data_IF_078458261433
#
_entry.id   IF_078458261433
#
_cell.length_a   1.000
_cell.length_b   1.000
_cell.length_c   1.000
_cell.angle_alpha   90.00
_cell.angle_beta   90.00
_cell.angle_gamma   90.00
#
_symmetry.space_group_name_H-M   'P 1'
#
loop_
_entity.id
_entity.type
_entity.pdbx_description
1 polymer ?
#
# COMPACT_ATOMS: atom_id res chain seq x y z
N UNK A 1 -21.95 11.26 8.16
CA UNK A 1 -20.99 12.13 9.22
C UNK A 1 -21.44 12.53 10.17
N UNK A 2 -22.81 12.12 10.22
CA UNK A 2 -23.94 12.76 11.74
C UNK A 2 -23.29 11.85 13.01
N UNK A 3 -23.60 10.59 12.35
CA UNK A 3 -23.15 9.39 13.92
C UNK A 3 -22.00 9.78 13.92
N UNK A 4 -21.03 10.13 13.71
CA UNK A 4 -19.40 10.29 13.51
C UNK A 4 -19.00 11.68 14.71
N UNK A 5 -19.91 12.92 14.48
CA UNK A 5 -20.21 13.89 15.09
C UNK A 5 -20.79 13.29 16.36
N UNK A 6 -21.70 13.00 16.58
CA UNK A 6 -22.47 12.27 17.49
C UNK A 6 -21.91 11.57 18.81
N UNK A 7 -20.69 10.52 18.20
CA UNK A 7 -20.20 9.66 18.50
C UNK A 7 -19.37 10.62 19.56
N UNK A 8 -18.40 11.69 18.97
CA UNK A 8 -17.55 12.09 19.41
C UNK A 8 -17.65 13.17 21.04
N UNK A 9 -19.46 13.67 20.67
CA UNK A 9 -19.80 14.37 22.06
C UNK A 9 -19.88 13.92 23.08
N UNK A 10 -20.20 12.32 23.04
CA UNK A 10 -20.14 11.16 24.19
C UNK A 10 -19.10 10.78 24.93
N UNK A 11 -18.56 10.03 24.16
CA UNK A 11 -16.57 9.92 25.15
C UNK A 11 -16.51 10.53 26.37
N UNK A 12 -16.00 12.14 25.67
CA UNK A 12 -16.04 13.26 27.12
C UNK A 12 -16.77 13.61 28.11
N UNK A 13 -18.23 13.36 27.83
CA UNK A 13 -19.17 13.85 29.16
C UNK A 13 -18.56 13.59 30.38
N UNK A 14 -17.99 11.97 30.63
CA UNK A 14 -18.60 11.52 32.31
C UNK A 14 -17.05 12.20 33.05
N UNK A 15 -16.07 12.21 32.21
CA UNK A 15 -14.62 12.70 32.48
C UNK A 15 -15.01 14.30 33.16
N UNK A 16 -15.46 14.95 32.36
CA UNK A 16 -16.18 16.44 33.05
C UNK A 16 -16.74 16.33 34.21
N UNK A 17 -17.55 15.84 34.43
CA UNK A 17 -19.03 15.60 35.54
C UNK A 17 -17.77 15.04 36.87
N UNK A 18 -17.12 14.52 36.92
CA UNK A 18 -15.89 13.90 38.20
C UNK A 18 -15.02 14.68 38.29
N UNK A 19 -14.73 15.65 37.55
CA UNK A 19 -13.96 17.15 38.21
C UNK A 19 -12.47 16.79 38.04
N UNK A 20 -11.92 15.48 37.50
CA UNK A 20 -10.71 14.81 37.75
C UNK A 20 -9.73 14.99 36.52
N UNK A 21 -10.46 15.98 35.17
CA UNK A 21 -9.84 16.82 34.04
C UNK A 21 -9.94 18.08 33.95
N UNK A 22 -9.03 18.97 33.71
CA UNK A 22 -9.43 20.44 33.00
C UNK A 22 -10.11 19.39 31.64
N UNK A 23 -11.37 20.59 31.33
CA UNK A 23 -11.85 20.61 29.93
C UNK A 23 -10.78 21.12 28.80
N UNK A 24 -9.47 21.10 28.95
CA UNK A 24 -8.18 21.27 27.65
C UNK A 24 -7.23 20.25 27.74
N UNK A 25 -7.19 19.38 28.76
CA UNK A 25 -6.76 17.74 28.62
C UNK A 25 -7.84 17.38 27.82
N UNK A 26 -8.93 17.44 28.49
CA UNK A 26 -10.23 16.78 27.71
C UNK A 26 -10.23 16.89 26.02
N UNK A 27 -9.81 18.00 25.40
CA UNK A 27 -9.72 18.32 23.81
C UNK A 27 -8.84 17.68 23.30
N UNK A 28 -7.38 18.10 24.17
CA UNK A 28 -5.88 17.00 23.67
C UNK A 28 -5.68 15.34 23.35
N UNK A 29 -6.71 14.66 24.72
CA UNK A 29 -6.49 13.71 24.65
C UNK A 29 -7.79 12.85 23.71
N UNK A 30 -8.79 13.54 23.67
CA UNK A 30 -9.38 13.11 22.64
C UNK A 30 -9.51 13.48 20.87
N UNK A 31 -8.44 14.84 21.02
CA UNK A 31 -7.90 14.86 19.49
C UNK A 31 -6.56 14.41 19.36
N UNK A 32 -6.15 13.61 20.67
CA UNK A 32 -4.99 13.46 20.43
C UNK A 32 -4.55 11.55 19.57
N UNK A 33 -5.91 11.03 20.42
CA UNK A 33 -5.57 9.80 19.20
C UNK A 33 -6.28 9.87 17.86
N UNK A 34 -7.00 10.94 17.43
CA UNK A 34 -7.64 11.25 16.15
C UNK A 34 -6.34 11.43 15.59
N UNK A 35 -5.83 12.67 15.72
CA UNK A 35 -4.12 13.19 15.11
C UNK A 35 -3.19 11.82 15.25
N UNK A 36 -3.13 10.87 16.22
CA UNK A 36 -2.38 9.44 16.22
C UNK A 36 -2.67 8.49 15.37
N UNK A 37 -4.03 8.34 15.09
CA UNK A 37 -4.70 7.44 14.18
C UNK A 37 -4.40 8.06 12.48
N UNK A 38 -4.87 9.58 12.41
CA UNK A 38 -4.60 10.22 11.17
C UNK A 38 -3.02 9.90 10.66
N UNK A 39 -2.39 10.56 11.84
CA UNK A 39 -1.17 10.51 11.37
C UNK A 39 -0.58 9.24 11.12
N UNK A 40 -0.70 7.97 12.01
CA UNK A 40 -0.40 6.33 11.44
C UNK A 40 -0.88 5.78 10.33
N UNK A 41 -2.29 6.27 9.58
CA UNK A 41 -2.85 6.40 8.32
C UNK A 41 -2.19 7.40 7.37
N UNK A 42 -1.54 8.31 7.73
CA UNK A 42 -1.00 9.13 6.93
C UNK A 42 0.20 8.68 6.86
N UNK A 43 0.73 8.44 7.82
CA UNK A 43 2.38 7.69 7.63
C UNK A 43 2.61 6.05 7.17
N UNK A 44 1.31 5.60 6.88
CA UNK A 44 0.76 4.42 6.54
C UNK A 44 0.93 4.79 4.74
N UNK A 45 -0.19 5.61 4.67
CA UNK A 45 -0.19 6.08 2.76
C UNK A 45 1.19 6.82 2.43
N UNK A 46 1.72 7.44 3.07
CA UNK A 46 2.96 8.26 2.85
C UNK A 46 4.05 7.73 2.94
N UNK A 47 4.02 6.42 3.36
CA UNK A 47 5.39 4.76 3.68
C UNK A 47 5.25 4.69 1.91
N UNK A 48 4.49 4.39 1.21
CA UNK A 48 5.12 4.16 -0.17
C UNK A 48 5.52 5.41 -0.89
N UNK A 49 5.32 6.46 -1.10
CA UNK A 49 5.58 7.64 -1.65
C UNK A 49 7.42 8.07 -0.93
N UNK A 50 7.25 7.92 0.12
CA UNK A 50 8.60 8.35 0.66
C UNK A 50 9.40 7.19 0.46
N UNK A 51 8.82 5.52 0.40
CA UNK A 51 9.51 4.74 0.01
C UNK A 51 10.24 4.95 -1.38
N UNK A 52 9.54 5.37 -2.18
CA UNK A 52 9.94 5.52 -3.94
C UNK A 52 10.52 6.47 -4.26
N UNK A 53 9.85 7.98 -4.02
CA UNK A 53 10.61 9.20 -4.19
C UNK A 53 11.15 10.22 -2.69
N UNK A 54 11.08 9.59 -1.85
CA UNK A 54 11.56 10.74 -0.63
C UNK A 54 13.00 10.74 0.18
N UNK A 55 13.17 11.31 1.10
CA UNK A 55 14.46 11.89 1.33
C UNK A 55 15.62 10.64 1.94
N UNK A 56 15.08 9.66 2.03
CA UNK A 56 15.41 8.28 2.15
C UNK A 56 16.73 7.99 1.07
N UNK A 57 16.61 8.17 0.49
CA UNK A 57 17.74 8.35 -0.71
C UNK A 57 19.14 8.36 0.08
N UNK A 58 19.37 9.31 0.73
CA UNK A 58 20.84 9.63 1.57
C UNK A 58 21.18 8.69 2.73
N UNK A 59 20.84 7.62 2.91
CA UNK A 59 20.79 7.01 4.74
C UNK A 59 21.39 5.43 3.96
N UNK A 60 21.50 4.93 2.98
CA UNK A 60 22.04 3.53 2.76
C UNK A 60 21.33 2.36 2.65
N UNK A 61 20.29 2.19 3.39
CA UNK A 61 18.97 1.58 3.79
C UNK A 61 18.31 0.55 3.01
N UNK A 62 19.05 0.92 1.91
CA UNK A 62 18.56 0.70 0.05
C UNK A 62 17.97 -0.93 -0.07
N UNK A 63 18.59 -1.78 0.31
CA UNK A 63 18.49 -3.29 0.24
C UNK A 63 17.01 -3.88 1.06
N UNK A 64 17.53 -3.43 3.03
CA UNK A 64 16.21 -4.04 4.11
C UNK A 64 14.79 -3.43 3.74
N UNK A 65 14.78 -2.12 3.18
CA UNK A 65 13.32 -1.82 3.09
C UNK A 65 13.09 -2.24 1.58
N UNK A 66 13.42 -2.62 0.89
CA UNK A 66 12.91 -3.11 -0.60
C UNK A 66 12.98 -4.63 -0.01
N UNK A 67 13.66 -5.30 1.01
CA UNK A 67 12.96 -6.17 1.72
C UNK A 67 12.06 -6.13 2.68
N UNK A 68 11.40 -5.11 3.25
CA UNK A 68 10.64 -4.69 3.93
C UNK A 68 9.21 -4.54 3.43
N UNK A 69 9.71 -3.78 2.01
CA UNK A 69 8.05 -4.10 0.81
C UNK A 69 7.98 -5.63 0.20
N UNK A 70 9.07 -6.79 0.16
CA UNK A 70 7.95 -7.78 0.06
C UNK A 70 7.99 -8.36 1.31
N UNK A 71 7.94 -8.30 2.84
CA UNK A 71 7.27 -8.85 4.07
C UNK A 71 5.85 -8.02 4.35
N UNK A 72 5.38 -7.40 3.71
CA UNK A 72 3.63 -6.59 3.70
C UNK A 72 3.20 -7.31 2.20
N UNK A 73 2.85 -8.83 2.13
CA UNK A 73 3.48 -9.79 0.93
C UNK A 73 1.45 -8.65 0.18
N UNK A 74 0.53 -8.40 0.49
CA UNK A 74 -0.50 -7.98 -0.31
C UNK A 74 -0.53 -6.18 -0.92
N UNK A 75 0.37 -5.51 -0.04
CA UNK A 75 0.85 -4.07 -0.92
C UNK A 75 2.10 -4.23 -1.96
N UNK A 76 2.73 -5.30 -1.66
CA UNK A 76 4.11 -5.83 -2.42
C UNK A 76 3.80 -6.33 -3.70
N UNK A 77 2.90 -7.24 -3.70
CA UNK A 77 2.31 -7.67 -4.93
C UNK A 77 1.62 -7.11 -5.78
N UNK A 78 0.89 -6.29 -4.98
CA UNK A 78 0.43 -4.99 -5.84
C UNK A 78 0.76 -4.05 -6.41
N UNK A 79 2.09 -3.47 -6.38
CA UNK A 79 2.93 -2.36 -6.46
C UNK A 79 3.60 -3.28 -7.64
N UNK A 80 4.42 -4.40 -7.58
CA UNK A 80 5.23 -5.15 -8.50
C UNK A 80 4.24 -5.53 -9.90
N UNK A 81 2.97 -5.49 -9.86
CA UNK A 81 2.41 -6.48 -11.02
C UNK A 81 1.79 -4.79 -11.74
N UNK A 82 1.79 -3.39 -10.60
CA UNK A 82 1.60 -2.12 -11.89
C UNK A 82 2.35 -1.84 -12.27
N UNK A 83 4.09 -2.28 -11.39
CA UNK A 83 5.24 -1.81 -12.27
C UNK A 83 5.61 -2.46 -13.61
N UNK A 84 5.44 -4.35 -13.58
CA UNK A 84 4.69 -5.21 -14.47
C UNK A 84 4.48 -4.56 -15.87
N UNK A 85 3.20 -3.88 -16.01
CA UNK A 85 2.32 -3.05 -16.65
C UNK A 85 2.84 -2.67 -17.26
N UNK A 86 2.90 -1.79 -16.68
CA UNK A 86 3.97 -0.12 -17.35
C UNK A 86 5.34 -0.68 -17.88
N UNK A 87 6.16 -1.48 -17.19
CA UNK A 87 7.01 -2.05 -18.42
C UNK A 87 6.63 -2.44 -19.52
N UNK A 88 5.67 -3.69 -19.69
CA UNK A 88 5.37 -3.76 -20.63
C UNK A 88 4.28 -3.27 -21.72
N UNK A 89 3.14 -2.35 -21.22
CA UNK A 89 3.15 -1.34 -21.46
C UNK A 89 3.71 -0.58 -22.61
N UNK A 90 4.93 0.32 -22.43
CA UNK A 90 5.62 1.13 -22.42
C UNK A 90 6.45 0.23 -23.44
N UNK A 91 6.99 -0.92 -23.17
CA UNK A 91 7.85 -1.87 -24.07
C UNK A 91 6.90 -1.81 -25.55
N UNK A 92 5.71 -2.24 -25.34
CA UNK A 92 4.84 -2.75 -26.45
C UNK A 92 4.33 -1.57 -27.02
N UNK A 93 4.12 -0.19 -26.48
CA UNK A 93 4.28 1.42 -27.44
C UNK A 93 5.43 1.37 -28.36
N UNK A 94 6.51 1.05 -27.72
CA UNK A 94 7.89 1.45 -28.87
C UNK A 94 7.88 0.77 -29.62
N UNK A 95 7.76 -1.18 -29.53
CA UNK A 95 7.75 -1.68 -30.36
C UNK A 95 6.80 -1.71 -31.42
N UNK A 96 5.73 -1.30 -31.40
CA UNK A 96 4.94 -0.86 -32.22
C UNK A 96 5.12 0.23 -32.82
N UNK A 97 5.53 1.06 -32.71
CA UNK A 97 6.21 2.39 -32.51
C UNK A 97 7.21 2.00 -34.07
N UNK A 98 7.95 0.83 -33.60
CA UNK A 98 9.12 -0.04 -34.62
C UNK A 98 10.49 0.51 -34.14
N UNK A 99 10.38 1.07 -32.28
CA UNK A 99 11.77 1.25 -32.10
C UNK A 99 12.36 -0.30 -31.64
N UNK A 100 13.32 -0.55 -32.30
CA UNK A 100 13.93 -1.72 -32.16
C UNK A 100 14.03 -2.37 -30.76
N UNK A 101 14.12 -3.65 -30.19
CA UNK A 101 13.79 -4.14 -28.95
C UNK A 101 15.33 -3.76 -28.34
N UNK A 102 16.42 -3.98 -28.35
CA UNK A 102 17.62 -3.69 -28.01
C UNK A 102 17.84 -2.13 -27.50
N UNK A 103 17.31 -1.45 -27.97
CA UNK A 103 16.84 -0.11 -27.32
C UNK A 103 15.61 0.28 -27.01
N UNK A 104 14.54 -0.47 -27.03
CA UNK A 104 13.43 -0.42 -26.22
C UNK A 104 13.27 -0.86 -25.01
N UNK A 105 13.55 -1.57 -24.88
CA UNK A 105 13.73 -2.54 -23.59
C UNK A 105 14.85 -2.02 -22.51
N UNK A 106 15.76 -1.55 -22.58
CA UNK A 106 16.66 -0.67 -21.45
C UNK A 106 15.25 0.97 -20.61
N UNK A 107 14.75 1.44 -21.98
CA UNK A 107 14.15 2.64 -21.90
C UNK A 107 13.09 2.23 -21.02
N UNK A 108 12.23 1.15 -21.63
CA UNK A 108 11.10 0.68 -20.72
C UNK A 108 11.45 0.10 -19.04
N UNK A 109 12.51 -0.41 -19.04
CA UNK A 109 13.01 -1.25 -18.01
C UNK A 109 13.56 0.38 -16.79
N UNK A 110 13.57 1.28 -17.66
CA UNK A 110 13.58 2.57 -16.32
C UNK A 110 12.18 3.14 -15.74
N UNK A 111 11.40 2.44 -16.32
CA UNK A 111 10.01 3.03 -15.63
C UNK A 111 9.56 2.06 -14.33
N UNK A 112 10.29 0.82 -14.05
CA UNK A 112 10.08 0.34 -13.35
C UNK A 112 10.51 0.95 -11.76
N UNK A 113 10.02 1.39 -10.94
CA UNK A 113 10.48 1.93 -9.82
C UNK A 113 11.02 1.13 -8.57
N UNK A 114 10.88 -0.29 -8.52
CA UNK A 114 11.50 -1.62 -7.73
C UNK A 114 13.43 -1.65 -7.87
N UNK A 115 14.17 -1.38 -7.46
CA UNK A 115 15.34 -1.49 -8.23
C UNK A 115 15.75 -2.95 -7.59
N UNK A 116 15.27 -3.87 -7.22
CA UNK A 116 15.37 -5.35 -7.34
C UNK A 116 15.25 -5.91 -8.92
N UNK A 117 13.88 -5.63 -9.10
CA UNK A 117 12.97 -5.80 -10.07
C UNK A 117 13.59 -5.13 -11.37
N UNK A 118 14.14 -3.80 -11.73
CA UNK A 118 14.31 -3.05 -12.45
C UNK A 118 15.98 -3.63 -12.80
N UNK A 119 16.75 -4.14 -11.66
CA UNK A 119 17.76 -5.00 -11.90
C UNK A 119 17.88 -6.51 -12.72
N UNK A 120 16.80 -6.86 -11.83
CA UNK A 120 16.72 -8.45 -12.57
C UNK A 120 16.35 -7.88 -14.36
N UNK A 121 15.24 -7.27 -14.63
CA UNK A 121 14.91 -6.90 -16.01
C UNK A 121 16.25 -5.94 -16.83
N UNK A 122 17.40 -5.31 -16.29
CA UNK A 122 18.36 -5.10 -16.68
C UNK A 122 18.94 -6.11 -17.00
N UNK A 123 19.84 -7.23 -16.28
CA UNK A 123 20.51 -7.93 -16.31
C UNK A 123 19.84 -9.19 -17.44
N UNK A 124 18.19 -8.96 -17.43
CA UNK A 124 17.62 -10.03 -18.89
C UNK A 124 17.80 -9.25 -20.25
N UNK A 125 18.19 -7.82 -20.11
CA UNK A 125 18.49 -7.14 -21.36
C UNK A 125 19.57 -7.82 -21.79
N UNK A 126 20.64 -7.89 -21.07
CA UNK A 126 21.88 -8.67 -21.72
C UNK A 126 22.09 -9.37 -22.18
N UNK A 127 21.20 -10.36 -21.66
CA UNK A 127 20.89 -11.88 -22.45
C UNK A 127 20.19 -11.46 -23.90
N UNK A 128 19.25 -10.62 -23.79
CA UNK A 128 18.58 -11.07 -24.70
C UNK A 128 19.49 -10.38 -26.54
N UNK A 129 20.84 -9.09 -25.95
CA UNK A 129 21.91 -8.94 -26.45
C UNK A 129 22.81 -10.06 -27.39
N UNK A 130 22.87 -10.99 -25.96
CA UNK A 130 22.87 -12.28 -26.69
C UNK A 130 22.52 -13.08 -27.72
N UNK A 131 21.30 -12.75 -27.78
CA UNK A 131 20.72 -13.87 -28.71
C UNK A 131 19.17 -14.18 -27.97
N UNK A 132 19.06 -14.16 -26.33
CA UNK A 132 17.99 -15.45 -25.80
C UNK A 132 16.60 -14.49 -26.13
N UNK A 133 15.98 -15.46 -26.06
CA UNK A 133 14.33 -15.38 -26.63
C UNK A 133 14.15 -14.01 -25.71
N UNK A 134 13.32 -13.19 -25.18
CA UNK A 134 12.75 -12.49 -24.17
C UNK A 134 11.85 -13.37 -23.32
N UNK A 135 10.95 -14.31 -23.96
CA UNK A 135 10.18 -15.28 -22.72
C UNK A 135 11.47 -16.17 -21.58
N UNK A 136 12.12 -16.62 -22.79
CA UNK A 136 13.52 -17.27 -22.00
C UNK A 136 14.05 -16.70 -20.13
N UNK A 137 14.26 -14.94 -21.30
CA UNK A 137 14.92 -14.75 -20.27
C UNK A 137 13.87 -14.15 -18.77
N UNK A 138 12.63 -13.52 -19.25
CA UNK A 138 11.72 -13.13 -18.49
C UNK A 138 11.47 -14.02 -17.61
N UNK A 139 11.25 -15.75 -17.86
CA UNK A 139 10.71 -16.79 -17.06
C UNK A 139 11.94 -17.14 -15.87
N UNK A 140 12.89 -16.50 -15.45
CA UNK A 140 13.85 -16.60 -14.61
C UNK A 140 13.55 -15.39 -13.65
N UNK A 141 12.72 -14.64 -13.41
CA UNK A 141 12.19 -13.28 -13.10
C UNK A 141 10.73 -13.97 -12.28
N UNK A 142 11.10 -14.35 -11.11
CA UNK A 142 9.83 -14.64 -10.29
C UNK A 142 8.22 -14.25 -10.02
N UNK A 143 8.32 -12.65 -10.55
CA UNK A 143 7.10 -12.16 -10.66
C UNK A 143 6.39 -12.34 -11.70
N UNK A 144 7.00 -12.82 -12.51
CA UNK A 144 6.32 -13.24 -14.26
C UNK A 144 5.58 -14.17 -13.99
N UNK A 145 4.46 -14.51 -13.97
CA UNK A 145 3.15 -15.83 -13.78
C UNK A 145 3.52 -16.23 -15.34
N UNK A 146 3.38 -17.56 -15.14
CA UNK A 146 3.23 -18.76 -16.42
C UNK A 146 2.04 -18.19 -17.27
N UNK A 147 0.99 -17.46 -17.41
CA UNK A 147 -0.37 -16.68 -17.76
C UNK A 147 0.81 -15.94 -19.10
N UNK A 148 1.37 -15.04 -17.93
CA UNK A 148 2.38 -13.86 -18.77
C UNK A 148 3.15 -14.13 -19.66
N UNK A 149 3.78 -15.49 -19.54
CA UNK A 149 5.38 -15.82 -20.31
C UNK A 149 4.23 -16.17 -21.67
N UNK A 150 3.32 -17.31 -21.64
CA UNK A 150 2.64 -17.75 -22.55
C UNK A 150 2.24 -16.82 -23.67
N UNK A 151 1.41 -15.61 -23.26
CA UNK A 151 0.76 -14.84 -24.10
C UNK A 151 2.27 -14.11 -24.84
N UNK A 152 3.54 -13.69 -24.35
CA UNK A 152 4.35 -13.14 -24.85
C UNK A 152 5.28 -14.69 -25.05
N UNK A 153 5.28 -15.50 -24.86
CA UNK A 153 5.94 -16.70 -26.11
C UNK A 153 5.16 -16.71 -27.07
N UNK A 154 4.00 -16.93 -27.33
CA UNK A 154 3.06 -16.44 -28.55
C UNK A 154 3.48 -15.79 -29.20
N UNK A 155 3.14 -14.27 -28.57
CA UNK A 155 3.52 -13.15 -29.40
C UNK A 155 5.23 -13.11 -29.93
N UNK A 156 6.17 -14.02 -29.40
CA UNK A 156 7.52 -14.21 -30.27
C UNK A 156 7.62 -14.76 -31.15
N UNK A 157 7.11 -16.20 -31.05
CA UNK A 157 7.06 -17.45 -32.14
C UNK A 157 6.30 -16.45 -33.24
N UNK A 158 5.13 -15.77 -33.29
CA UNK A 158 4.30 -15.36 -34.06
C UNK A 158 4.85 -14.35 -34.86
N UNK A 159 5.70 -13.35 -34.24
CA UNK A 159 6.64 -12.40 -34.52
C UNK A 159 5.49 -10.88 -34.15
N UNK A 160 4.27 -11.02 -33.53
CA UNK A 160 3.02 -10.49 -33.16
C UNK A 160 3.98 -9.90 -31.73
N UNK A 161 5.01 -9.51 -31.54
CA UNK A 161 5.10 -9.27 -29.79
C UNK A 161 4.66 -8.17 -29.35
N UNK A 162 4.91 -6.96 -30.01
CA UNK A 162 4.22 -5.36 -29.48
C UNK A 162 2.78 -5.80 -29.57
N UNK A 163 1.74 -6.12 -30.05
CA UNK A 163 0.32 -6.72 -30.11
C UNK A 163 0.33 -7.13 -28.90
N UNK A 164 0.94 -8.55 -28.34
CA UNK A 164 0.68 -9.39 -27.36
C UNK A 164 1.45 -8.30 -25.75
N UNK A 165 2.19 -7.39 -25.67
CA UNK A 165 2.77 -7.32 -24.64
C UNK A 165 1.46 -6.08 -24.13
N UNK A 166 0.96 -5.45 -25.93
CA UNK A 166 -0.07 -4.62 -25.17
C UNK A 166 -1.28 -5.15 -24.86
N UNK A 167 -1.36 -6.19 -25.22
CA UNK A 167 -3.08 -7.18 -25.06
C UNK A 167 -2.49 -7.66 -23.57
N UNK A 168 -1.48 -8.22 -22.96
CA UNK A 168 -1.03 -8.36 -21.69
C UNK A 168 -1.59 -7.05 -20.72
N UNK A 169 -0.55 -6.39 -21.32
CA UNK A 169 -0.81 -4.75 -20.27
C UNK A 169 -1.89 -4.46 -19.93
N UNK A 170 -3.19 -4.66 -21.03
CA UNK A 170 -4.41 -4.26 -21.11
C UNK A 170 -5.12 -5.12 -20.11
N UNK A 171 -5.05 -6.37 -20.16
CA UNK A 171 -5.97 -7.60 -18.84
C UNK A 171 -5.11 -7.56 -17.92
N UNK A 172 -3.57 -7.08 -17.81
CA UNK A 172 -3.63 -6.47 -16.43
C UNK A 172 -4.03 -5.44 -15.51
N UNK A 173 -4.42 -4.28 -16.61
CA UNK A 173 -4.65 -3.06 -16.25
C UNK A 173 -6.12 -3.44 -15.60
N UNK A 174 -7.08 -4.09 -16.31
CA UNK A 174 -8.63 -4.10 -16.13
C UNK A 174 -8.25 -5.69 -14.49
N UNK A 175 -7.16 -6.21 -14.66
CA UNK A 175 -7.17 -6.84 -13.19
C UNK A 175 -6.92 -6.07 -12.11
N UNK A 176 -5.92 -4.85 -12.24
CA UNK A 176 -5.42 -4.31 -11.00
C UNK A 176 -6.70 -3.08 -10.73
N UNK A 177 -7.72 -2.85 -11.80
CA UNK A 177 -8.57 -1.89 -11.48
C UNK A 177 -9.35 -2.62 -10.36
N UNK A 178 -9.87 -3.43 -10.98
CA UNK A 178 -10.67 -4.58 -9.95
C UNK A 178 -10.33 -4.70 -8.52
N UNK A 179 -9.01 -4.92 -8.42
CA UNK A 179 -7.94 -4.66 -6.68
C UNK A 179 -8.36 -3.55 -6.33
N UNK A 180 -8.09 -2.41 -6.79
CA UNK A 180 -7.94 -0.89 -6.67
C UNK A 180 -9.86 -0.74 -6.27
N UNK A 181 -10.74 -1.07 -7.16
CA UNK A 181 -12.27 -0.64 -6.67
C UNK A 181 -12.06 -2.26 -5.23
N UNK A 182 -11.99 -2.90 -5.11
CA UNK A 182 -11.94 -3.80 -3.44
C UNK A 182 -11.46 -3.04 -2.80
N UNK A 183 -10.27 -2.73 -2.59
CA UNK A 183 -9.33 -1.79 -1.02
C UNK A 183 -10.30 -0.79 -1.27
N UNK A 184 -10.40 -0.08 -2.30
CA UNK A 184 -11.36 1.18 -2.15
C UNK A 184 -12.97 0.96 -1.13
N UNK A 185 -13.45 -0.01 -1.41
CA UNK A 185 -14.26 0.13 -0.95
C UNK A 185 -14.17 -1.12 0.39
N UNK A 186 -13.17 -1.80 0.67
CA UNK A 186 -12.46 -2.24 2.13
C UNK A 186 -12.14 -1.09 3.18
N UNK A 187 -11.29 -0.44 2.85
CA UNK A 187 -10.64 0.84 3.87
C UNK A 187 -12.10 1.55 4.58
N UNK A 188 -13.08 2.26 3.88
CA UNK A 188 -13.44 2.82 4.77
C UNK A 188 -14.02 1.85 5.97
N UNK A 189 -14.92 0.44 5.33
CA UNK A 189 -15.37 -0.06 6.10
C UNK A 189 -14.41 -0.61 7.45
N UNK A 190 -13.15 -1.09 7.24
CA UNK A 190 -12.02 -1.35 8.19
C UNK A 190 -11.58 0.06 8.84
N UNK A 191 -11.99 0.93 8.22
CA UNK A 191 -11.89 2.19 9.17
C UNK A 191 -13.59 2.61 10.61
N UNK A 192 -14.61 2.45 10.23
CA UNK A 192 -15.39 1.82 10.71
C UNK A 192 -15.48 1.03 11.68
N UNK A 193 -14.75 -0.51 11.15
CA UNK A 193 -14.82 -1.43 12.48
C UNK A 193 -14.16 -0.81 13.33
N UNK A 194 -12.63 -0.25 13.31
CA UNK A 194 -11.43 -0.03 13.91
C UNK A 194 -12.39 1.05 14.96
N UNK A 195 -13.18 1.99 14.42
CA UNK A 195 -13.48 3.01 15.31
C UNK A 195 -14.51 2.47 16.23
N UNK A 196 -15.37 1.50 16.06
CA UNK A 196 -16.61 0.82 16.74
C UNK A 196 -15.97 0.28 17.80
N UNK A 197 -14.55 -0.74 17.47
CA UNK A 197 -13.88 -1.70 18.59
C UNK A 197 -13.39 0.06 19.49
N UNK A 198 -12.56 0.72 19.16
CA UNK A 198 -12.43 1.82 20.00
C UNK A 198 -13.39 2.33 20.89
N UNK A 199 -14.00 2.69 20.30
CA UNK A 199 -15.76 3.39 20.47
C UNK A 199 -15.85 2.03 21.86
N UNK A 200 -16.06 1.02 22.02
CA UNK A 200 -16.47 0.09 22.70
C UNK A 200 -15.58 -0.24 24.04
N UNK A 201 -14.41 -0.10 23.68
CA UNK A 201 -12.75 0.02 24.49
C UNK A 201 -12.80 1.50 25.24
N UNK A 202 -13.34 2.69 24.89
CA UNK A 202 -13.36 3.76 25.60
C UNK A 202 -14.38 3.66 26.77
N UNK A 203 -15.65 3.07 26.16
CA UNK A 203 -17.08 3.10 27.29
C UNK A 203 -16.55 2.73 28.41
N UNK A 204 -15.70 1.21 28.12
CA UNK A 204 -15.37 0.11 29.26
C UNK A 204 -14.46 1.04 30.36
N UNK A 205 -13.84 1.84 29.99
CA UNK A 205 -12.81 2.19 30.51
C UNK A 205 -12.99 3.66 31.13
N UNK A 206 -14.50 4.13 30.63
CA UNK A 206 -14.86 5.05 31.52
C UNK A 206 -16.04 4.06 32.91
N UNK A 207 -16.38 3.50 32.34
CA UNK A 207 -17.27 2.96 33.52
C UNK A 207 -16.51 2.40 34.18
N UNK A 208 -15.22 2.16 34.27
CA UNK A 208 -14.47 1.38 35.55
C UNK A 208 -13.49 2.56 35.65
N UNK A 209 -13.63 3.99 35.54
CA UNK A 209 -12.57 5.25 35.62
C UNK A 209 -14.13 5.44 37.10
N UNK A 210 -15.43 5.87 36.28
CA UNK A 210 -16.47 6.20 37.39
C UNK A 210 -16.59 5.54 38.51
N UNK A 211 -16.43 3.82 38.38
CA UNK A 211 -16.47 2.78 39.69
C UNK A 211 -15.52 3.42 40.76
N UNK A 212 -14.59 3.32 40.53
CA UNK A 212 -13.22 3.78 41.22
C UNK A 212 -13.55 5.31 41.98
N UNK A 213 -14.10 6.04 41.43
CA UNK A 213 -14.51 7.91 42.06
C UNK A 213 -15.44 7.26 43.19
N UNK A 214 -16.36 6.82 42.83
CA UNK A 214 -17.53 6.54 43.97
C UNK A 214 -16.91 5.95 45.11
N UNK A 215 -16.10 4.91 45.18
CA UNK A 215 -15.85 3.45 45.92
C UNK A 215 -14.53 4.61 47.06
N UNK A 216 -13.61 5.73 46.34
CA UNK A 216 -13.66 6.49 46.50
C UNK A 216 -13.88 7.57 47.52
N UNK A 217 -14.67 7.63 47.42
CA UNK A 217 -15.90 8.78 48.07
C UNK A 217 -16.25 8.53 49.46
N UNK A 218 -17.21 7.07 49.10
CA UNK A 218 -17.46 6.40 49.94
C UNK A 218 -16.27 5.70 52.03
N UNK A 219 -15.58 5.14 50.80
CA UNK A 219 -14.47 5.38 52.01
C UNK A 219 -13.71 6.11 52.46
N UNK A 220 -14.34 7.56 52.27
CA UNK A 220 -13.88 8.97 52.92
C UNK A 220 -14.71 9.35 54.06
N UNK A 221 -15.74 8.50 53.26
CA UNK A 221 -17.14 8.93 54.24
C UNK A 221 -17.47 8.24 55.28
N UNK A 222 -16.91 7.25 55.03
CA UNK A 222 -16.87 6.45 56.32
C UNK A 222 -15.88 6.24 57.26
N UNK A 223 -15.11 6.94 57.27
CA UNK A 223 -14.01 7.49 58.46
C UNK A 223 -14.57 8.64 59.05
#
# INVERSE_FOLDING_TARGET
MSILFLALLIHPVPALFTGSITMIDYIFSSFGVFVFILILLYIVWQLPFWLTEGALRFIGLRGSIFKLQLTLPLLAHWLIRRQIKEFLLILGLMLDAGVPMLEALPKAANTVKNALLAQRIRTAGFSIQEGCSLTGVLMQIKEFKSSTLQIIAIGEQSGTLATSLLHFARLEAEAISIQEEMLAEWIPRLIYMAIAVWMAYSIIAAYRAYFSGIEQTLTNLGA
#
